data_IF_098635444928
#
_entry.id   IF_098635444928
#
_cell.length_a   1.000
_cell.length_b   1.000
_cell.length_c   1.000
_cell.angle_alpha   90.00
_cell.angle_beta   90.00
_cell.angle_gamma   90.00
#
_symmetry.space_group_name_H-M   'P 1'
#
loop_
_entity.id
_entity.type
_entity.pdbx_description
1 polymer ?
#
# COMPACT_ATOMS: atom_id res chain seq x y z
N UNK A 1 -48.05 -0.79 -24.77
CA UNK A 1 -47.05 -0.52 -24.74
C UNK A 1 -46.21 -0.86 -23.37
N UNK A 2 -45.48 -1.71 -23.55
CA UNK A 2 -45.18 -2.37 -22.42
C UNK A 2 -43.69 -1.67 -22.04
N UNK A 3 -43.91 -0.46 -20.73
CA UNK A 3 -43.56 0.22 -20.05
C UNK A 3 -41.69 0.21 -19.56
N UNK A 4 -41.96 -0.86 -19.28
CA UNK A 4 -40.66 -1.80 -18.83
C UNK A 4 -39.28 -2.19 -19.76
N UNK A 5 -39.27 -2.39 -21.28
CA UNK A 5 -38.59 -2.85 -22.27
C UNK A 5 -38.26 -1.58 -22.64
N UNK A 6 -39.25 -0.42 -22.66
CA UNK A 6 -38.79 0.76 -23.34
C UNK A 6 -37.66 1.78 -21.99
N UNK A 7 -38.12 1.42 -20.91
CA UNK A 7 -36.85 1.46 -19.97
C UNK A 7 -35.59 0.91 -20.20
N UNK A 8 -35.53 -0.28 -20.10
CA UNK A 8 -34.21 -0.90 -20.59
C UNK A 8 -33.94 -0.82 -21.32
N UNK A 9 -34.28 -0.42 -22.91
CA UNK A 9 -33.78 0.43 -23.94
C UNK A 9 -32.94 1.25 -23.60
N UNK A 10 -33.30 2.07 -22.78
CA UNK A 10 -32.87 3.75 -22.27
C UNK A 10 -31.69 3.16 -21.38
N UNK A 11 -31.48 2.09 -20.87
CA UNK A 11 -30.11 1.66 -19.82
C UNK A 11 -29.28 1.29 -20.84
N UNK A 12 -28.21 2.35 -21.39
CA UNK A 12 -26.57 2.50 -21.78
C UNK A 12 -25.60 2.06 -21.00
N UNK A 13 -24.06 1.39 -21.73
CA UNK A 13 -23.33 0.79 -20.81
C UNK A 13 -22.63 2.01 -19.68
N UNK A 14 -22.89 2.98 -20.20
CA UNK A 14 -22.44 4.12 -19.20
C UNK A 14 -23.14 4.32 -18.02
N UNK A 15 -24.55 4.15 -18.02
CA UNK A 15 -25.43 4.16 -17.08
C UNK A 15 -25.63 2.78 -15.82
N UNK A 16 -25.08 1.73 -16.67
CA UNK A 16 -24.73 0.55 -15.86
C UNK A 16 -23.02 0.71 -15.23
N UNK A 17 -22.39 1.31 -15.50
CA UNK A 17 -21.02 1.55 -15.31
C UNK A 17 -21.54 2.65 -14.01
N UNK A 18 -21.50 3.76 -14.52
CA UNK A 18 -21.68 4.31 -13.57
C UNK A 18 -22.69 4.43 -12.16
N UNK A 19 -23.46 3.46 -12.18
CA UNK A 19 -24.25 3.00 -10.97
C UNK A 19 -23.22 1.40 -9.87
N UNK A 20 -22.06 0.50 -10.96
CA UNK A 20 -21.83 -0.51 -10.42
C UNK A 20 -20.40 0.29 -9.78
N UNK A 21 -20.05 1.10 -9.81
CA UNK A 21 -18.59 1.59 -9.19
C UNK A 21 -18.54 1.90 -8.06
N UNK A 22 -20.02 1.82 -7.22
CA UNK A 22 -19.83 1.90 -5.72
C UNK A 22 -19.87 0.50 -5.01
N UNK A 23 -20.21 -0.51 -5.72
CA UNK A 23 -20.31 -1.56 -5.59
C UNK A 23 -18.81 -2.36 -5.74
N UNK A 24 -17.95 -2.03 -6.59
CA UNK A 24 -16.22 -2.34 -6.88
C UNK A 24 -15.71 -1.57 -6.01
N UNK A 25 -16.03 -0.24 -5.18
CA UNK A 25 -15.25 0.32 -4.42
C UNK A 25 -15.31 -0.08 -3.28
N UNK A 26 -16.80 -0.89 -2.65
CA UNK A 26 -17.27 -1.10 -1.43
C UNK A 26 -16.73 -2.88 -1.15
N UNK A 27 -16.26 -3.22 -2.38
CA UNK A 27 -15.33 -5.03 -2.53
C UNK A 27 -13.99 -4.59 -2.03
N UNK A 28 -13.07 -3.54 -2.51
CA UNK A 28 -12.10 -2.86 -2.32
C UNK A 28 -11.83 -2.56 -1.01
N UNK A 29 -12.67 -1.60 -0.37
CA UNK A 29 -12.88 -1.32 0.92
C UNK A 29 -12.76 -2.84 2.32
N UNK A 30 -13.57 -3.27 1.69
CA UNK A 30 -13.74 -4.36 2.60
C UNK A 30 -12.35 -5.24 2.55
N UNK A 31 -12.23 -5.64 1.38
CA UNK A 31 -10.38 -6.46 1.34
C UNK A 31 -8.98 -5.62 2.04
N UNK A 32 -9.20 -4.22 1.96
CA UNK A 32 -8.48 -3.76 2.71
C UNK A 32 -8.47 -3.40 4.16
N UNK A 33 -9.51 -3.21 4.47
CA UNK A 33 -10.02 -3.56 6.14
C UNK A 33 -9.97 -5.17 6.45
N UNK A 34 -10.38 -5.64 5.73
CA UNK A 34 -10.38 -8.04 5.88
C UNK A 34 -9.31 -8.63 6.18
N UNK A 35 -8.25 -7.71 5.96
CA UNK A 35 -6.45 -7.77 6.56
C UNK A 35 -5.36 -8.30 5.18
N UNK A 36 -6.00 -8.14 4.07
CA UNK A 36 -4.69 -8.01 3.23
C UNK A 36 -4.38 -7.06 3.02
N UNK A 37 -4.51 -5.37 3.75
CA UNK A 37 -3.44 -4.12 4.07
C UNK A 37 -2.79 -4.70 5.24
N UNK A 38 -2.77 -5.72 5.91
CA UNK A 38 -2.49 -6.00 7.42
C UNK A 38 -0.65 -6.22 6.73
N UNK A 39 0.11 -4.91 7.07
CA UNK A 39 1.51 -5.42 7.67
C UNK A 39 1.57 -6.31 9.20
N UNK A 40 1.04 -7.13 8.99
CA UNK A 40 1.19 -8.27 10.42
C UNK A 40 2.81 -8.42 10.34
N UNK A 41 3.05 -7.42 11.15
CA UNK A 41 4.49 -7.78 11.71
C UNK A 41 3.74 -8.19 13.44
N UNK A 42 3.62 -9.33 14.09
CA UNK A 42 3.70 -9.83 15.16
C UNK A 42 4.14 -9.18 16.19
N UNK A 43 3.13 -8.47 17.10
CA UNK A 43 4.15 -7.94 18.21
C UNK A 43 3.52 -8.35 19.60
N UNK A 44 5.04 -8.40 20.51
CA UNK A 44 4.67 -9.60 21.38
C UNK A 44 4.21 -7.78 22.45
N UNK A 45 3.15 -8.01 23.30
CA UNK A 45 2.70 -7.30 24.20
C UNK A 45 3.75 -7.06 25.42
N UNK A 46 4.47 -7.76 25.61
CA UNK A 46 5.43 -8.33 26.96
C UNK A 46 6.82 -7.49 25.99
N UNK A 47 7.11 -7.31 24.96
CA UNK A 47 8.69 -6.60 24.60
C UNK A 47 8.18 -5.02 23.28
N UNK A 48 7.33 -4.89 23.88
CA UNK A 48 6.70 -3.76 22.61
C UNK A 48 7.85 -2.68 21.76
N UNK A 49 9.02 -2.85 22.45
CA UNK A 49 10.24 -1.86 22.41
C UNK A 49 11.81 -2.93 21.33
N UNK A 50 11.12 -4.48 21.25
CA UNK A 50 11.83 -5.05 20.49
C UNK A 50 12.38 -4.46 18.93
N UNK A 51 13.33 -5.39 18.64
CA UNK A 51 13.96 -4.82 16.95
C UNK A 51 12.86 -5.80 16.19
N UNK A 52 12.25 -5.00 15.06
CA UNK A 52 11.24 -5.65 14.42
C UNK A 52 12.22 -5.92 13.23
N UNK A 53 11.26 -6.83 12.76
CA UNK A 53 12.09 -7.56 11.11
C UNK A 53 11.41 -6.70 10.17
N UNK A 54 12.15 -6.00 9.10
CA UNK A 54 11.59 -5.55 7.80
C UNK A 54 10.76 -6.59 7.28
N UNK A 55 9.78 -5.78 5.90
CA UNK A 55 9.04 -6.57 5.35
C UNK A 55 9.87 -6.87 4.41
N UNK A 56 11.43 -7.10 3.79
CA UNK A 56 12.09 -7.77 3.10
C UNK A 56 13.55 -7.74 3.58
N UNK A 57 14.32 -8.91 3.25
CA UNK A 57 15.17 -9.57 3.64
C UNK A 57 16.14 -8.38 3.33
N UNK A 58 16.82 -8.17 4.63
CA UNK A 58 18.14 -7.11 4.26
C UNK A 58 19.36 -7.16 3.43
N UNK A 59 19.78 -6.85 2.01
CA UNK A 59 20.01 -6.90 0.89
C UNK A 59 21.56 -7.23 1.76
N UNK A 60 21.94 -6.21 2.45
CA UNK A 60 23.26 -5.57 3.00
C UNK A 60 23.65 -6.76 3.81
N UNK A 61 24.63 -7.11 4.27
CA UNK A 61 25.10 -7.96 5.42
C UNK A 61 25.80 -7.25 6.94
N UNK A 62 27.09 -6.29 5.72
CA UNK A 62 27.37 -5.78 7.17
C UNK A 62 27.94 -4.29 5.96
N UNK A 63 28.02 -3.11 6.69
CA UNK A 63 28.52 -1.61 6.49
C UNK A 63 29.30 -1.55 7.60
N UNK A 64 30.46 -1.05 7.20
CA UNK A 64 31.29 0.02 8.44
C UNK A 64 32.02 0.73 7.84
N UNK A 65 31.77 2.01 8.25
CA UNK A 65 31.67 3.15 7.52
C UNK A 65 33.07 3.58 8.76
N UNK A 66 34.25 3.77 7.69
CA UNK A 66 34.86 4.56 9.26
C UNK A 66 35.61 5.78 8.73
N UNK A 67 35.46 6.50 9.35
CA UNK A 67 36.00 8.24 8.88
C UNK A 67 37.11 8.39 9.54
N UNK A 68 38.57 8.07 8.54
CA UNK A 68 40.04 8.59 9.07
C UNK A 68 40.20 10.00 8.32
N UNK A 69 41.33 10.48 9.59
CA UNK A 69 42.17 11.83 9.54
C UNK A 69 42.23 12.39 8.09
N UNK A 70 41.43 12.96 7.44
CA UNK A 70 41.92 13.53 6.08
C UNK A 70 41.12 13.02 4.88
N UNK A 71 39.37 12.18 5.13
CA UNK A 71 38.49 12.18 4.39
C UNK A 71 37.42 13.44 3.74
N UNK A 72 37.33 13.52 2.87
CA UNK A 72 36.00 14.83 2.61
C UNK A 72 35.44 15.13 3.60
N UNK A 73 34.81 16.16 4.02
CA UNK A 73 33.35 15.85 5.01
C UNK A 73 31.92 15.25 4.11
N UNK A 74 31.31 14.22 4.61
CA UNK A 74 30.05 14.32 4.18
C UNK A 74 29.39 15.17 3.68
N UNK A 75 29.15 16.26 3.70
CA UNK A 75 28.59 17.25 3.18
C UNK A 75 28.90 18.08 1.06
N UNK A 76 30.31 17.15 1.27
CA UNK A 76 30.84 17.39 0.09
C UNK A 76 30.64 16.52 -1.13
N UNK A 77 29.77 15.42 -0.45
CA UNK A 77 29.57 13.82 -1.05
C UNK A 77 28.16 13.63 -1.82
N UNK A 78 27.26 14.75 -1.48
CA UNK A 78 25.62 14.50 -1.72
C UNK A 78 25.69 15.97 -2.10
N UNK A 79 26.03 16.42 -3.23
CA UNK A 79 25.48 17.99 -3.55
C UNK A 79 24.57 17.66 -5.19
N UNK A 80 23.39 17.16 -4.19
CA UNK A 80 22.45 16.94 -6.09
C UNK A 80 20.88 16.29 -5.35
#
# INVERSE_FOLDING_TARGET
MNSKLTRLQHQTRRHFLSSSGIGLGAIALSSLNGGLARADIPIDPTTPLEGRKPHFDAKAKRAIYLHLTGSPPNLDIYDY
#
